data_IF_839897894939
#
_entry.id   IF_839897894939
#
_cell.length_a   1.000
_cell.length_b   1.000
_cell.length_c   1.000
_cell.angle_alpha   90.00
_cell.angle_beta   90.00
_cell.angle_gamma   90.00
#
_symmetry.space_group_name_H-M   'P 1'
#
loop_
_entity.id
_entity.type
_entity.pdbx_description
1 polymer ?
#
# COMPACT_ATOMS: atom_id res chain seq x y z
N UNK A 1 22.27 13.13 -54.15
CA UNK A 1 20.48 13.04 -53.66
C UNK A 1 20.44 11.19 -52.78
N UNK A 2 21.38 10.32 -52.73
CA UNK A 2 21.25 9.27 -52.08
C UNK A 2 21.82 9.13 -50.43
N UNK A 3 23.14 10.29 -50.22
CA UNK A 3 23.69 10.03 -48.58
C UNK A 3 22.72 10.85 -47.91
N UNK A 4 21.41 12.14 -48.10
CA UNK A 4 21.19 12.62 -47.33
C UNK A 4 19.32 12.01 -46.84
N UNK A 5 18.92 11.42 -47.84
CA UNK A 5 17.89 10.77 -46.99
C UNK A 5 18.18 9.51 -45.93
N UNK A 6 19.52 9.19 -46.00
CA UNK A 6 20.08 7.86 -44.80
C UNK A 6 20.13 8.76 -43.07
N UNK A 7 20.64 10.30 -43.05
CA UNK A 7 20.33 11.47 -42.20
C UNK A 7 19.25 11.17 -41.53
N UNK A 8 17.94 11.46 -42.20
CA UNK A 8 16.75 11.84 -41.45
C UNK A 8 15.93 10.34 -40.92
N UNK A 9 16.67 9.35 -41.33
CA UNK A 9 15.58 7.97 -40.63
C UNK A 9 16.50 7.59 -39.20
N UNK A 10 18.21 8.23 -38.75
CA UNK A 10 18.15 8.00 -37.91
C UNK A 10 17.73 9.10 -36.81
N UNK A 11 17.36 9.81 -36.67
CA UNK A 11 16.37 10.76 -35.66
C UNK A 11 14.85 9.90 -35.40
N UNK A 12 14.82 9.16 -35.87
CA UNK A 12 13.56 8.50 -35.61
C UNK A 12 13.56 7.11 -34.86
N UNK A 13 15.03 6.31 -34.96
CA UNK A 13 14.81 5.10 -34.25
C UNK A 13 16.19 5.24 -33.29
N UNK A 14 16.35 6.69 -32.48
CA UNK A 14 16.74 6.75 -31.19
C UNK A 14 15.92 6.34 -30.41
N UNK A 15 16.21 4.96 -29.71
CA UNK A 15 15.36 4.46 -28.33
C UNK A 15 15.38 5.89 -27.54
N UNK A 16 14.50 6.42 -27.24
CA UNK A 16 14.63 7.54 -26.17
C UNK A 16 14.85 6.59 -24.67
N UNK A 17 16.09 6.55 -24.51
CA UNK A 17 16.92 5.96 -23.25
C UNK A 17 15.92 6.63 -21.86
N UNK A 18 14.73 7.00 -22.73
CA UNK A 18 13.51 7.16 -20.79
C UNK A 18 13.67 5.89 -19.55
N UNK A 19 14.78 5.50 -19.68
CA UNK A 19 15.07 4.86 -18.25
C UNK A 19 15.08 5.40 -17.18
N UNK A 20 14.78 6.89 -17.01
CA UNK A 20 15.30 7.52 -16.29
C UNK A 20 14.26 6.76 -15.05
N UNK A 21 15.11 6.70 -14.00
CA UNK A 21 14.32 6.32 -12.51
C UNK A 21 13.21 6.79 -12.51
N UNK A 22 12.27 6.06 -12.88
CA UNK A 22 10.60 6.24 -12.34
C UNK A 22 10.58 5.93 -10.92
N UNK A 23 10.75 7.07 -10.15
CA UNK A 23 10.71 7.48 -8.67
C UNK A 23 9.46 6.90 -8.88
N UNK A 24 8.43 6.07 -8.02
CA UNK A 24 6.92 4.84 -7.82
C UNK A 24 6.70 5.60 -6.88
N UNK A 25 6.37 7.21 -7.16
CA UNK A 25 5.97 8.18 -5.49
C UNK A 25 4.07 8.09 -6.49
N UNK A 26 3.53 8.66 -5.25
CA UNK A 26 2.10 9.14 -5.11
C UNK A 26 1.89 10.06 -6.68
N UNK A 27 2.96 11.30 -6.01
CA UNK A 27 3.09 12.49 -6.94
C UNK A 27 3.01 12.32 -8.70
N UNK A 28 3.65 11.45 -8.77
CA UNK A 28 3.91 11.16 -9.82
C UNK A 28 2.53 10.22 -10.70
N UNK A 29 1.96 9.76 -9.72
CA UNK A 29 0.65 9.19 -10.67
C UNK A 29 -1.06 10.01 -10.02
N UNK A 30 -0.85 11.30 -9.67
CA UNK A 30 -1.54 12.06 -9.16
C UNK A 30 -2.60 12.56 -9.98
N UNK A 31 -4.01 12.37 -9.21
CA UNK A 31 -4.67 12.51 -10.09
C UNK A 31 -5.36 13.83 -9.77
N UNK A 32 -6.23 14.72 -10.59
CA UNK A 32 -6.42 16.32 -11.03
C UNK A 32 -7.59 16.13 -10.41
N UNK A 33 -8.59 14.99 -10.86
CA UNK A 33 -9.92 15.66 -10.26
C UNK A 33 -10.13 14.89 -9.19
N UNK A 34 -11.07 15.19 -7.90
CA UNK A 34 -11.90 14.31 -6.39
C UNK A 34 -13.65 14.54 -6.69
N UNK A 35 -13.96 13.04 -6.52
CA UNK A 35 -15.20 13.72 -6.61
C UNK A 35 -15.81 13.30 -4.89
N UNK A 36 -16.47 14.45 -4.60
CA UNK A 36 -16.99 15.01 -3.06
C UNK A 36 -18.24 14.84 -2.52
N UNK A 37 -19.40 14.43 -3.99
CA UNK A 37 -20.48 13.89 -3.72
C UNK A 37 -20.59 12.77 -2.46
N UNK A 38 -21.94 12.04 -2.12
CA UNK A 38 -22.23 10.97 -1.28
C UNK A 38 -22.19 9.99 -2.53
N UNK A 39 -21.58 8.83 -2.28
CA UNK A 39 -21.19 7.62 -3.02
C UNK A 39 -22.69 6.61 -3.65
N UNK A 40 -22.25 6.76 -4.78
CA UNK A 40 -23.59 5.59 -5.38
C UNK A 40 -23.80 4.65 -4.76
N UNK A 41 -24.85 3.85 -4.85
CA UNK A 41 -25.39 2.97 -4.19
C UNK A 41 -24.52 1.48 -5.01
N UNK A 42 -23.88 0.63 -4.10
CA UNK A 42 -23.40 -0.73 -4.67
C UNK A 42 -24.20 -1.19 -5.77
N UNK A 43 -24.08 -1.40 -6.86
CA UNK A 43 -24.03 -2.27 -8.14
C UNK A 43 -23.40 -3.06 -7.92
N UNK A 44 -24.18 -4.49 -7.58
CA UNK A 44 -23.83 -6.20 -7.79
C UNK A 44 -23.54 -6.41 -9.05
N UNK A 45 -22.44 -7.18 -9.13
CA UNK A 45 -22.57 -7.58 -10.75
C UNK A 45 -21.75 -9.44 -10.38
N UNK A 46 -22.36 -10.52 -10.28
CA UNK A 46 -22.87 -11.62 -10.01
C UNK A 46 -21.20 -12.44 -10.66
N UNK A 47 -21.08 -11.75 -11.87
CA UNK A 47 -19.86 -12.23 -12.73
C UNK A 47 -18.51 -11.98 -12.21
N UNK A 48 -18.63 -11.20 -11.77
CA UNK A 48 -17.07 -10.85 -11.06
C UNK A 48 -17.20 -11.31 -9.44
N UNK A 49 -18.42 -11.32 -8.79
CA UNK A 49 -18.89 -12.20 -7.49
C UNK A 49 -19.75 -12.85 -7.22
N UNK A 50 -19.30 -13.80 -7.03
CA UNK A 50 -20.59 -15.07 -6.40
C UNK A 50 -21.70 -14.38 -5.05
N UNK A 51 -22.53 -14.20 -5.33
CA UNK A 51 -23.80 -13.76 -4.29
C UNK A 51 -23.55 -13.74 -2.64
N UNK A 52 -22.78 -14.78 -2.29
CA UNK A 52 -21.95 -15.05 -0.66
C UNK A 52 -21.08 -13.84 -0.31
N UNK A 53 -20.41 -13.11 -1.24
CA UNK A 53 -19.94 -12.67 -0.92
C UNK A 53 -20.73 -11.16 -0.99
N UNK A 54 -21.49 -10.58 -1.70
CA UNK A 54 -22.44 -9.56 -1.86
C UNK A 54 -22.65 -8.59 -0.29
N UNK A 55 -23.72 -9.28 0.39
CA UNK A 55 -23.50 -8.80 1.96
C UNK A 55 -22.51 -8.54 2.60
N UNK A 56 -20.97 -8.89 2.85
CA UNK A 56 -20.26 -8.61 3.02
C UNK A 56 -19.58 -7.42 2.99
N UNK A 57 -19.18 -7.25 1.50
CA UNK A 57 -19.05 -6.57 0.45
C UNK A 57 -20.13 -4.67 0.23
N UNK A 58 -21.34 -5.42 0.48
CA UNK A 58 -22.17 -4.35 0.53
C UNK A 58 -22.46 -3.43 1.81
N UNK A 59 -22.56 -4.33 3.44
CA UNK A 59 -22.32 -3.50 4.34
C UNK A 59 -20.23 -1.99 4.37
N UNK A 60 -19.66 -3.43 3.79
CA UNK A 60 -18.22 -3.14 4.17
C UNK A 60 -18.32 -1.71 2.97
N UNK A 61 -18.99 -1.82 1.91
CA UNK A 61 -18.84 -0.91 1.13
C UNK A 61 -19.56 0.77 1.67
N UNK A 62 -20.90 0.25 1.94
CA UNK A 62 -21.64 1.57 2.78
C UNK A 62 -20.57 1.79 4.13
N UNK A 63 -20.09 1.44 4.87
CA UNK A 63 -18.89 2.26 5.72
C UNK A 63 -17.80 2.38 5.04
N UNK A 64 -17.36 2.24 4.28
CA UNK A 64 -16.00 2.19 3.71
C UNK A 64 -15.67 3.75 2.80
N UNK A 65 -17.21 3.69 1.58
CA UNK A 65 -17.23 4.64 0.93
C UNK A 65 -17.57 6.13 1.13
N UNK A 66 -18.00 6.05 2.37
CA UNK A 66 -17.94 7.61 3.44
C UNK A 66 -16.75 8.02 4.12
N UNK A 67 -15.70 7.18 4.51
CA UNK A 67 -14.48 7.32 4.99
C UNK A 67 -13.47 8.03 3.94
N UNK A 68 -13.13 9.25 4.30
CA UNK A 68 -12.05 9.82 3.13
C UNK A 68 -10.75 9.22 3.03
N UNK A 69 -10.32 9.13 4.24
CA UNK A 69 -8.84 8.22 4.17
C UNK A 69 -9.14 6.68 2.77
N UNK A 70 -10.43 6.01 2.75
CA UNK A 70 -10.65 4.80 2.22
C UNK A 70 -10.58 5.02 0.77
N UNK A 71 -10.25 6.62 0.19
CA UNK A 71 -10.85 6.66 -1.25
C UNK A 71 -9.88 6.58 -1.99
N UNK A 72 -9.36 6.73 -2.95
CA UNK A 72 -8.35 5.98 -4.22
C UNK A 72 -8.90 6.88 -5.86
N UNK A 73 -7.71 7.33 -6.47
CA UNK A 73 -7.33 7.32 -7.59
C UNK A 73 -8.67 8.33 -8.04
N UNK A 74 -9.00 9.74 -7.32
CA UNK A 74 -10.09 10.52 -6.83
C UNK A 74 -11.56 10.06 -6.64
N UNK A 75 -11.80 8.75 -7.22
CA UNK A 75 -13.37 8.93 -6.72
C UNK A 75 -13.64 7.06 -6.60
N UNK A 76 -12.55 6.18 -6.35
CA UNK A 76 -13.20 5.02 -6.23
C UNK A 76 -12.81 4.80 -4.79
N UNK A 77 -13.07 3.89 -4.20
CA UNK A 77 -12.97 3.33 -2.71
C UNK A 77 -12.32 1.61 -2.92
N UNK A 78 -11.78 1.33 -2.03
CA UNK A 78 -10.78 0.02 -2.10
C UNK A 78 -11.87 -0.72 -0.69
N UNK A 79 -12.56 -1.57 -1.28
CA UNK A 79 -13.41 -2.23 -0.32
C UNK A 79 -12.76 -3.78 0.22
N UNK A 80 -11.85 -3.51 1.14
CA UNK A 80 -10.66 -4.60 1.52
C UNK A 80 -11.27 -5.65 2.49
N UNK A 81 -11.05 -7.22 2.76
CA UNK A 81 -11.68 -7.92 3.18
C UNK A 81 -10.58 -8.90 3.40
N UNK A 82 -10.68 -9.72 4.62
CA UNK A 82 -9.71 -11.17 4.45
C UNK A 82 -10.27 -12.06 3.60
N UNK A 83 -9.87 -13.46 2.87
CA UNK A 83 -10.00 -14.17 2.15
C UNK A 83 -9.58 -15.33 2.56
N UNK A 84 -9.45 -15.48 3.67
CA UNK A 84 -8.50 -16.50 4.95
C UNK A 84 -7.22 -16.49 4.87
N UNK A 85 -6.04 -17.59 5.47
CA UNK A 85 -4.86 -17.80 5.43
C UNK A 85 -4.18 -16.71 5.42
N UNK A 86 -4.38 -15.34 6.52
CA UNK A 86 -3.50 -14.00 6.49
C UNK A 86 -3.04 -12.99 5.11
N UNK A 87 -4.40 -13.90 4.13
CA UNK A 87 -4.81 -12.88 2.95
C UNK A 87 -5.41 -11.54 3.28
N UNK A 88 -5.18 -10.84 2.38
CA UNK A 88 -5.91 -9.50 1.99
C UNK A 88 -6.26 -9.76 0.47
N UNK A 89 -7.90 -9.81 0.09
CA UNK A 89 -8.70 -9.48 -1.23
C UNK A 89 -9.74 -8.08 -0.98
N UNK A 90 -9.63 -7.87 -2.02
CA UNK A 90 -11.18 -6.70 -1.95
C UNK A 90 -11.79 -6.51 -3.63
N UNK A 91 -12.24 -5.12 -3.64
CA UNK A 91 -12.68 -4.59 -4.81
C UNK A 91 -12.68 -3.39 -5.34
N UNK A 92 -11.93 -3.12 -6.23
CA UNK A 92 -12.32 -1.63 -6.33
C UNK A 92 -13.73 -1.10 -7.01
N UNK A 93 -14.13 -0.07 -6.03
CA UNK A 93 -15.70 0.35 -6.68
C UNK A 93 -15.69 1.70 -6.64
N UNK A 94 -16.18 2.04 -8.07
CA UNK A 94 -16.75 3.78 -8.36
C UNK A 94 -17.60 4.21 -8.02
N UNK A 95 -16.96 5.13 -6.73
CA UNK A 95 -18.18 5.53 -5.76
C UNK A 95 -18.99 6.87 -6.82
N UNK A 96 -18.89 7.57 -7.63
CA UNK A 96 -19.75 7.77 -8.97
C UNK A 96 -21.06 6.79 -9.13
N UNK A 97 -20.71 5.42 -9.40
CA UNK A 97 -21.79 4.75 -10.13
C UNK A 97 -22.22 3.85 -9.12
N UNK A 98 -21.41 3.42 -8.12
CA UNK A 98 -21.39 2.23 -7.69
C UNK A 98 -20.68 1.01 -7.84
N UNK A 99 -20.28 0.88 -9.16
CA UNK A 99 -19.83 -0.12 -9.96
C UNK A 99 -18.52 -0.61 -9.47
N UNK A 100 -18.13 -2.16 -9.53
CA UNK A 100 -17.15 -2.85 -9.21
C UNK A 100 -16.91 -2.95 -10.37
N UNK A 101 -15.25 -2.48 -10.33
CA UNK A 101 -14.78 -2.05 -11.74
C UNK A 101 -13.77 -3.29 -11.58
N UNK A 102 -13.02 -4.44 -10.63
CA UNK A 102 -11.76 -4.93 -10.55
C UNK A 102 -12.13 -5.28 -9.30
N UNK A 103 -11.21 -7.07 -9.37
CA UNK A 103 -10.47 -7.69 -7.99
C UNK A 103 -9.30 -6.44 -7.45
N UNK A 104 -9.28 -6.50 -6.26
CA UNK A 104 -7.96 -5.55 -6.09
C UNK A 104 -6.39 -7.09 -6.21
N UNK A 105 -5.43 -6.58 -6.46
CA UNK A 105 -4.21 -7.22 -6.00
C UNK A 105 -4.08 -8.28 -5.08
N UNK A 106 -4.21 -9.57 -4.57
CA UNK A 106 -3.42 -10.08 -3.52
C UNK A 106 -2.37 -9.47 -2.38
N UNK A 107 -2.75 -9.18 -1.34
CA UNK A 107 -1.56 -8.90 -0.42
C UNK A 107 -1.88 -9.86 0.59
N UNK A 108 -0.59 -9.83 1.80
CA UNK A 108 -0.20 -10.26 2.62
C UNK A 108 -0.30 -9.47 3.89
N UNK A 109 0.47 -8.06 3.62
CA UNK A 109 1.03 -7.01 4.72
C UNK A 109 -0.15 -6.00 4.63
N UNK A 110 -0.66 -6.11 3.25
CA UNK A 110 -1.93 -5.20 2.77
C UNK A 110 -1.67 -3.91 1.88
N UNK A 111 -2.01 -2.59 1.87
CA UNK A 111 -2.24 -2.26 0.83
C UNK A 111 -1.65 -0.07 1.28
N UNK A 112 -1.25 0.14 0.78
CA UNK A 112 -0.83 1.58 0.70
C UNK A 112 -1.26 2.41 -0.65
N UNK A 113 -2.35 3.46 -0.70
CA UNK A 113 -2.65 3.99 -1.71
C UNK A 113 -3.32 5.23 -1.28
N UNK A 114 -3.37 6.31 -1.84
CA UNK A 114 -3.72 7.72 -1.50
C UNK A 114 -5.41 8.11 -2.52
N UNK A 115 -5.63 8.98 -1.72
CA UNK A 115 -7.24 9.43 -2.39
C UNK A 115 -6.77 9.97 -3.70
N UNK A 116 -5.84 10.67 -3.85
CA UNK A 116 -5.29 11.35 -4.99
C UNK A 116 -4.32 11.10 -5.83
N UNK A 117 -3.71 9.69 -6.13
CA UNK A 117 -2.91 9.03 -6.63
C UNK A 117 -3.68 7.05 -6.96
N UNK A 118 -3.60 7.20 -8.80
CA UNK A 118 -3.78 6.19 -9.29
C UNK A 118 -2.71 5.40 -8.92
N UNK A 119 -1.94 5.37 -8.41
CA UNK A 119 -0.78 4.25 -7.48
C UNK A 119 -1.09 3.50 -6.52
N UNK A 120 -1.18 2.35 -6.48
CA UNK A 120 -1.54 1.62 -5.48
C UNK A 120 0.14 0.30 -5.21
N UNK A 121 0.24 0.53 -3.92
CA UNK A 121 1.16 -0.47 -3.64
C UNK A 121 0.79 -1.31 -2.76
N UNK A 122 1.25 -2.71 -3.30
CA UNK A 122 0.66 -3.62 -2.49
C UNK A 122 1.91 -4.49 -1.76
N UNK A 123 1.72 -4.88 -0.30
CA UNK A 123 2.91 -5.48 0.27
C UNK A 123 4.09 -4.58 0.88
N UNK A 124 3.52 -3.04 1.03
CA UNK A 124 4.66 -1.89 1.46
C UNK A 124 5.39 -2.39 2.87
N UNK A 125 6.62 -2.07 2.57
CA UNK A 125 7.71 -2.79 3.82
C UNK A 125 7.56 -0.90 4.94
N UNK A 126 7.12 -1.56 5.94
CA UNK A 126 7.31 -0.38 6.86
C UNK A 126 7.92 -1.02 8.04
N UNK A 127 8.66 -0.43 9.28
CA UNK A 127 9.15 -1.05 10.05
C UNK A 127 8.76 -2.00 10.85
N UNK A 128 7.59 -1.90 11.11
CA UNK A 128 7.13 -3.34 12.01
C UNK A 128 6.83 -4.85 10.70
N UNK A 129 5.95 -4.47 9.43
CA UNK A 129 6.52 -5.53 8.46
C UNK A 129 7.53 -5.65 8.69
N UNK A 130 9.06 -5.37 8.73
CA UNK A 130 9.98 -6.27 8.40
C UNK A 130 10.68 -6.85 9.50
N UNK A 131 10.06 -6.09 10.73
CA UNK A 131 10.71 -7.04 12.10
C UNK A 131 9.65 -8.34 12.09
N UNK A 132 8.23 -8.23 11.28
CA UNK A 132 7.70 -9.67 11.25
C UNK A 132 7.76 -10.43 10.19
N UNK A 133 8.65 -9.89 9.11
CA UNK A 133 9.15 -10.74 7.89
C UNK A 133 8.64 -12.15 7.84
N UNK A 134 9.26 -12.83 8.58
CA UNK A 134 9.41 -14.42 8.73
C UNK A 134 7.86 -14.64 8.66
N UNK A 135 6.38 -13.94 8.96
CA UNK A 135 5.12 -14.45 9.57
C UNK A 135 4.50 -14.53 8.14
N UNK A 136 5.25 -13.66 7.17
CA UNK A 136 4.28 -13.53 5.42
C UNK A 136 5.16 -13.97 4.45
N UNK A 137 4.12 -15.17 3.58
CA UNK A 137 4.62 -15.84 2.23
C UNK A 137 5.26 -15.59 1.40
N UNK A 138 4.47 -14.00 1.33
CA UNK A 138 4.97 -13.21 0.02
C UNK A 138 5.90 -12.04 0.72
N UNK A 139 7.26 -11.72 0.16
CA UNK A 139 8.17 -10.53 0.15
C UNK A 139 8.69 -9.71 -0.60
N UNK A 140 7.60 -9.64 -1.27
CA UNK A 140 7.82 -8.89 -2.36
C UNK A 140 6.51 -8.06 -2.34
N UNK A 141 7.18 -6.29 -2.76
CA UNK A 141 6.19 -5.16 -2.66
C UNK A 141 5.97 -5.52 -4.19
N UNK A 142 4.69 -4.98 -4.82
CA UNK A 142 3.99 -4.75 -5.76
C UNK A 142 3.64 -3.24 -6.26
N UNK A 143 3.92 -2.66 -7.42
CA UNK A 143 3.29 -1.25 -7.61
C UNK A 143 2.88 -1.84 -8.62
N UNK A 144 1.41 -0.89 -8.26
CA UNK A 144 0.09 -1.12 -9.42
C UNK A 144 -0.07 0.38 -10.31
N UNK A 145 -0.66 0.66 -11.39
CA UNK A 145 -1.05 1.81 -11.39
C UNK A 145 -2.71 1.10 -11.75
N UNK A 146 -3.70 2.18 -11.69
CA UNK A 146 -5.00 1.88 -11.98
C UNK A 146 -5.20 2.70 -13.66
N UNK A 147 -6.06 1.92 -14.65
CA UNK A 147 -5.55 2.53 -15.80
C UNK A 147 -7.46 2.20 -15.96
N UNK A 148 -7.28 2.89 -17.17
CA UNK A 148 -9.18 2.33 -17.38
C UNK A 148 -9.28 1.09 -17.92
N UNK A 149 -8.28 0.45 -18.02
CA UNK A 149 -8.73 -1.09 -18.84
C UNK A 149 -8.10 -1.63 -17.75
N UNK A 150 -8.20 -1.56 -16.32
CA UNK A 150 -7.70 -2.23 -14.92
C UNK A 150 -6.31 -1.96 -14.51
N UNK A 151 -5.78 -3.12 -13.62
CA UNK A 151 -3.99 -3.09 -12.85
C UNK A 151 -3.41 -2.97 -13.82
N UNK A 152 -2.35 -2.51 -14.04
CA UNK A 152 -1.36 -2.55 -14.47
C UNK A 152 0.11 -2.28 -13.90
N UNK A 153 0.74 -3.47 -13.53
CA UNK A 153 2.22 -3.53 -12.87
C UNK A 153 3.30 -2.88 -13.36
N UNK A 154 3.59 -2.14 -12.52
CA UNK A 154 4.47 -1.27 -13.11
C UNK A 154 5.98 -1.56 -12.51
N UNK A 155 5.87 -2.44 -11.13
CA UNK A 155 7.55 -3.27 -10.91
C UNK A 155 6.97 -3.84 -9.58
N UNK A 156 8.08 -4.45 -9.26
CA UNK A 156 8.51 -5.44 -8.23
C UNK A 156 9.40 -5.57 -7.33
N UNK A 157 9.59 -5.16 -5.91
CA UNK A 157 10.53 -4.95 -5.17
C UNK A 157 10.94 -6.04 -4.27
N UNK A 158 12.28 -7.14 -4.00
CA UNK A 158 11.95 -7.71 -2.93
C UNK A 158 12.50 -7.15 -1.87
N UNK A 159 11.73 -7.57 -0.68
CA UNK A 159 11.94 -6.72 0.55
C UNK A 159 13.69 -6.65 1.16
N UNK A 160 14.32 -6.10 1.57
CA UNK A 160 15.50 -6.53 2.13
C UNK A 160 15.52 -7.79 3.14
N UNK A 161 16.87 -8.66 2.91
CA UNK A 161 17.15 -9.32 3.81
C UNK A 161 17.23 -8.83 5.20
N UNK A 162 16.97 -9.67 6.03
CA UNK A 162 17.70 -9.40 7.52
C UNK A 162 19.18 -9.44 7.44
N UNK A 163 19.69 -8.58 8.24
CA UNK A 163 21.05 -8.36 8.31
C UNK A 163 21.16 -9.21 8.74
N UNK A 164 22.14 -9.90 8.36
CA UNK A 164 22.87 -11.38 8.72
C UNK A 164 24.08 -10.92 9.77
N UNK A 165 23.26 -11.03 11.32
CA UNK A 165 24.26 -10.91 12.52
C UNK A 165 25.59 -12.31 12.47
N UNK A 166 26.27 -11.57 11.49
CA UNK A 166 27.59 -12.35 11.08
C UNK A 166 28.42 -12.45 13.03
N UNK A 167 28.17 -13.35 13.62
CA UNK A 167 28.61 -13.51 14.64
C UNK A 167 28.95 -13.03 15.96
N UNK A 168 29.12 -13.47 16.73
CA UNK A 168 28.67 -12.85 18.33
C UNK A 168 29.74 -11.98 18.71
N UNK A 169 30.63 -11.09 18.31
CA UNK A 169 31.70 -10.51 18.62
C UNK A 169 31.02 -9.03 19.22
N UNK A 170 29.95 -9.06 18.11
CA UNK A 170 29.64 -7.06 18.41
C UNK A 170 28.76 -7.01 19.99
N UNK A 171 28.52 -7.55 20.79
CA UNK A 171 27.92 -7.72 22.02
C UNK A 171 28.62 -6.63 23.51
N UNK A 172 29.80 -6.76 23.07
CA UNK A 172 30.90 -5.82 24.09
C UNK A 172 30.52 -4.39 23.29
N UNK A 173 30.44 -3.97 22.51
CA UNK A 173 30.15 -2.80 21.97
C UNK A 173 28.91 -2.03 22.33
N UNK A 174 27.63 -3.30 22.36
CA UNK A 174 26.56 -2.66 22.89
C UNK A 174 25.87 -2.51 24.56
N UNK A 175 26.51 -3.22 25.01
CA UNK A 175 26.83 -3.04 26.61
C UNK A 175 26.88 -1.73 26.82
N UNK A 176 28.10 -1.68 26.64
CA UNK A 176 28.60 -0.08 26.43
C UNK A 176 28.22 0.76 25.97
N UNK A 177 27.15 0.96 24.93
CA UNK A 177 26.22 1.99 24.31
C UNK A 177 24.30 2.57 25.72
N UNK A 178 24.57 1.25 25.95
CA UNK A 178 23.31 1.27 26.60
C UNK A 178 23.58 1.14 28.09
N UNK A 179 25.08 1.22 28.72
CA UNK A 179 25.19 2.09 29.87
C UNK A 179 25.55 3.30 29.79
N UNK A 180 25.73 3.92 28.50
CA UNK A 180 25.88 5.27 28.52
C UNK A 180 24.61 6.22 28.61
N UNK A 181 23.38 5.71 27.76
CA UNK A 181 22.15 6.09 27.53
C UNK A 181 21.63 6.09 29.32
N UNK A 182 21.93 5.40 30.06
CA UNK A 182 21.28 5.57 31.44
C UNK A 182 21.57 6.99 32.33
N UNK A 183 22.82 7.77 31.95
CA UNK A 183 23.15 8.66 32.48
C UNK A 183 22.17 10.15 31.48
N UNK A 184 21.29 9.58 30.93
CA UNK A 184 20.62 11.04 30.82
C UNK A 184 19.30 11.01 31.74
N UNK A 185 19.09 12.13 31.88
CA UNK A 185 17.90 12.16 32.96
C UNK A 185 16.60 12.85 32.26
N UNK A 186 15.92 11.32 32.18
CA UNK A 186 14.80 11.26 31.78
C UNK A 186 13.72 12.70 32.00
N UNK A 187 12.96 13.51 31.43
CA UNK A 187 12.34 14.50 31.81
C UNK A 187 11.24 13.81 32.19
N UNK A 188 10.52 14.19 33.30
CA UNK A 188 9.34 13.86 34.34
C UNK A 188 8.32 13.84 33.62
N UNK A 189 7.90 12.84 32.53
CA UNK A 189 6.67 13.03 31.70
C UNK A 189 5.52 12.05 32.72
N UNK A 190 4.52 13.09 33.42
CA UNK A 190 3.32 13.16 33.97
C UNK A 190 3.29 12.11 34.30
N UNK A 191 3.11 11.04 35.51
CA UNK A 191 2.31 10.38 36.55
C UNK A 191 0.74 10.25 36.18
N UNK A 192 0.67 10.99 35.53
CA UNK A 192 -0.95 10.52 35.75
C UNK A 192 -2.57 9.97 35.34
N UNK A 193 -1.55 8.93 34.28
CA UNK A 193 -2.61 8.18 33.51
C UNK A 193 -2.16 6.82 33.71
N UNK A 194 -0.86 6.61 33.87
CA UNK A 194 -0.88 5.07 34.20
C UNK A 194 -1.05 4.32 35.30
N UNK A 195 -1.58 5.04 36.70
CA UNK A 195 -2.19 4.56 37.78
C UNK A 195 -3.34 3.84 37.69
N UNK A 196 -3.89 4.15 36.65
CA UNK A 196 -5.93 4.28 36.24
C UNK A 196 -5.49 2.53 35.85
N UNK A 197 -4.69 2.38 35.34
CA UNK A 197 -4.30 1.15 34.24
C UNK A 197 -3.76 -0.33 34.87
N UNK A 198 -3.23 -0.16 36.56
CA UNK A 198 -2.89 -1.29 37.37
C UNK A 198 -3.96 -1.68 38.72
N UNK A 199 -4.89 -0.95 38.63
CA UNK A 199 -5.96 -0.49 39.32
C UNK A 199 -7.37 -1.79 38.89
N UNK A 200 -7.27 -2.10 38.14
CA UNK A 200 -8.28 -3.08 36.98
C UNK A 200 -7.83 -4.17 36.60
N UNK A 201 -6.33 -4.65 37.44
CA UNK A 201 -5.83 -5.96 37.02
C UNK A 201 -5.90 -6.89 38.42
N UNK A 202 -6.45 -6.39 39.50
CA UNK A 202 -6.39 -7.00 40.17
C UNK A 202 -7.89 -7.51 41.13
N UNK A 203 -8.73 -7.41 40.42
CA UNK A 203 -9.96 -7.95 40.63
C UNK A 203 -10.48 -9.71 39.65
#
# INVERSE_FOLDING_TARGET
MRALVALLIAIFFAPVAFAANLHLDFRTFKVRSHFHESAASLKWNEKIFPFEWAFRYGTSYEEMSEQPHRRFGGHYVMVTTGCGTALQCGVLVDRRTGRIMDKLPLATTGYDYRANSNLLVVNPTDAETLANRESYYDKVTYYYVWTTTGWKLLAEEKWPESPQVSTVEDVSGLEQVINDKRKIPIPVLRRSKLQTLFEQADQ
#
